data_IF_092573661688
#
_entry.id   IF_092573661688
#
_cell.length_a   1.000
_cell.length_b   1.000
_cell.length_c   1.000
_cell.angle_alpha   90.00
_cell.angle_beta   90.00
_cell.angle_gamma   90.00
#
_symmetry.space_group_name_H-M   'P 1'
#
loop_
_entity.id
_entity.type
_entity.pdbx_description
1 polymer ?
#
# COMPACT_ATOMS: atom_id res chain seq x y z
N UNK A 1 -9.85 -67.97 -45.52
CA UNK A 1 -9.03 -67.65 -44.31
C UNK A 1 -8.95 -65.86 -44.18
N UNK A 2 -9.39 -65.83 -43.25
CA UNK A 2 -9.07 -63.68 -44.01
C UNK A 2 -8.82 -63.13 -42.19
N UNK A 3 -7.69 -62.58 -42.75
CA UNK A 3 -7.14 -61.75 -41.31
C UNK A 3 -7.06 -60.29 -42.01
N UNK A 4 -8.20 -59.61 -40.99
CA UNK A 4 -8.70 -57.98 -40.95
C UNK A 4 -7.61 -57.75 -40.11
N UNK A 5 -6.25 -56.87 -40.56
CA UNK A 5 -5.80 -55.87 -39.19
C UNK A 5 -6.41 -54.93 -39.01
N UNK A 6 -6.86 -54.94 -37.90
CA UNK A 6 -7.46 -53.42 -37.34
C UNK A 6 -6.32 -52.81 -36.47
N UNK A 7 -5.67 -51.84 -37.33
CA UNK A 7 -4.77 -50.44 -36.50
C UNK A 7 -5.67 -49.78 -35.70
N UNK A 8 -5.39 -49.81 -34.38
CA UNK A 8 -5.92 -49.29 -33.26
C UNK A 8 -4.94 -47.66 -33.13
N UNK A 9 -5.77 -46.65 -33.65
CA UNK A 9 -5.08 -45.67 -33.42
C UNK A 9 -5.05 -45.30 -32.04
N UNK A 10 -4.09 -44.77 -30.94
CA UNK A 10 -4.29 -44.15 -30.03
C UNK A 10 -4.30 -42.65 -29.59
N UNK A 11 -5.14 -41.82 -29.81
CA UNK A 11 -4.99 -40.67 -30.18
C UNK A 11 -4.88 -40.67 -28.27
N UNK A 12 -3.79 -39.64 -28.04
CA UNK A 12 -3.49 -38.80 -26.95
C UNK A 12 -3.75 -37.72 -26.93
N UNK A 13 -4.61 -37.38 -26.16
CA UNK A 13 -4.92 -35.97 -25.94
C UNK A 13 -4.42 -35.59 -24.60
N UNK A 14 -3.03 -34.78 -25.07
CA UNK A 14 -2.62 -33.97 -24.39
C UNK A 14 -3.23 -32.64 -24.55
N UNK A 15 -3.97 -32.76 -23.12
CA UNK A 15 -5.08 -31.65 -22.64
C UNK A 15 -3.30 -30.20 -22.06
N UNK A 16 -3.36 -29.88 -23.24
CA UNK A 16 -2.75 -27.95 -22.66
C UNK A 16 -3.94 -27.45 -22.18
N UNK A 17 -3.70 -27.41 -20.45
CA UNK A 17 -4.31 -26.47 -20.13
C UNK A 17 -3.63 -25.38 -20.11
N UNK A 18 -4.05 -24.61 -21.19
CA UNK A 18 -3.42 -23.23 -21.08
C UNK A 18 -4.40 -22.48 -20.26
N UNK A 19 -3.97 -21.78 -18.88
CA UNK A 19 -3.86 -21.13 -18.20
C UNK A 19 -4.25 -19.13 -19.06
N UNK A 20 -5.27 -19.13 -19.16
CA UNK A 20 -5.44 -17.78 -19.86
C UNK A 20 -5.52 -17.23 -18.54
N UNK A 21 -4.06 -15.93 -18.98
CA UNK A 21 -4.17 -15.00 -17.82
C UNK A 21 -5.29 -13.87 -17.24
N UNK A 22 -6.17 -13.74 -16.34
CA UNK A 22 -7.38 -13.08 -16.41
C UNK A 22 -6.72 -11.17 -17.13
N UNK A 23 -7.12 -10.90 -18.09
CA UNK A 23 -7.68 -10.04 -18.65
C UNK A 23 -7.79 -8.77 -17.38
N UNK A 24 -6.44 -7.70 -17.22
CA UNK A 24 -6.06 -6.90 -16.35
C UNK A 24 -7.54 -6.27 -16.51
N UNK A 25 -8.21 -5.94 -15.05
CA UNK A 25 -9.32 -5.18 -14.79
C UNK A 25 -9.25 -4.13 -14.49
N UNK A 26 -9.79 -2.57 -15.22
CA UNK A 26 -10.07 -1.37 -14.77
C UNK A 26 -10.82 -1.27 -13.68
N UNK A 27 -10.16 -0.52 -12.56
CA UNK A 27 -10.90 -0.69 -11.44
C UNK A 27 -11.32 1.14 -11.54
N UNK A 28 -10.38 1.87 -11.62
CA UNK A 28 -11.10 3.33 -11.68
C UNK A 28 -9.98 3.73 -13.50
N UNK A 29 -10.91 4.71 -14.34
CA UNK A 29 -10.63 5.31 -15.13
C UNK A 29 -10.36 6.81 -15.16
N UNK A 30 -9.60 7.46 -15.38
CA UNK A 30 -9.57 8.68 -15.32
C UNK A 30 -9.94 9.81 -16.31
N UNK A 31 -11.34 10.64 -15.94
CA UNK A 31 -12.28 11.20 -16.68
C UNK A 31 -13.53 10.94 -16.81
N UNK A 32 -13.70 9.70 -15.71
CA UNK A 32 -15.17 8.86 -15.27
C UNK A 32 -15.36 9.70 -13.86
N UNK A 33 -16.38 9.24 -13.50
CA UNK A 33 -17.68 8.94 -12.48
C UNK A 33 -17.32 9.98 -11.47
N UNK A 34 -17.33 11.45 -12.20
CA UNK A 34 -17.40 12.83 -11.74
C UNK A 34 -15.67 13.32 -11.46
N UNK A 35 -14.32 12.42 -11.42
CA UNK A 35 -13.24 12.93 -11.11
C UNK A 35 -12.74 13.43 -12.53
N UNK A 36 -11.48 13.99 -12.18
CA UNK A 36 -10.28 13.51 -13.33
C UNK A 36 -9.31 12.66 -13.27
N UNK A 37 -9.20 13.03 -12.50
CA UNK A 37 -7.66 11.45 -12.39
C UNK A 37 -8.20 10.52 -11.11
N UNK A 38 -7.65 9.41 -10.96
CA UNK A 38 -7.61 8.65 -10.29
C UNK A 38 -6.22 8.32 -9.94
N UNK A 39 -5.73 8.72 -8.52
CA UNK A 39 -3.98 8.04 -8.00
C UNK A 39 -4.43 7.52 -7.03
N UNK A 40 -2.96 6.79 -6.19
CA UNK A 40 -2.58 6.15 -5.06
C UNK A 40 -3.81 5.17 -4.27
N UNK A 41 -3.58 3.94 -5.45
CA UNK A 41 -4.35 2.65 -5.33
C UNK A 41 -3.66 2.64 -3.76
N UNK A 42 -4.77 1.66 -2.61
CA UNK A 42 -4.82 0.99 -2.03
C UNK A 42 -5.75 -0.22 -1.89
N UNK A 43 -4.96 -1.52 -1.24
CA UNK A 43 -6.18 -2.61 -1.47
C UNK A 43 -6.58 -3.61 -0.20
N UNK A 44 -7.01 -4.06 -0.01
CA UNK A 44 -7.29 -5.06 1.33
C UNK A 44 -8.06 -6.34 0.88
N UNK A 45 -8.18 -7.26 1.26
CA UNK A 45 -9.38 -8.35 1.05
C UNK A 45 -9.62 -9.11 2.27
N UNK A 46 -10.84 -9.22 2.24
CA UNK A 46 -12.14 -9.86 3.38
C UNK A 46 -11.85 -11.30 3.24
N UNK A 47 -11.70 -12.14 4.75
CA UNK A 47 -12.16 -13.76 4.58
C UNK A 47 -12.97 -14.29 3.91
N UNK A 48 -14.24 -13.66 3.96
CA UNK A 48 -14.86 -14.06 2.44
C UNK A 48 -14.79 -13.76 1.45
N UNK A 49 -13.65 -13.60 0.83
CA UNK A 49 -13.39 -13.18 -0.54
C UNK A 49 -13.84 -11.74 -1.32
N UNK A 50 -14.12 -11.16 -0.45
CA UNK A 50 -14.35 -9.82 -0.95
C UNK A 50 -13.41 -8.95 -1.01
N UNK A 51 -13.36 -8.27 -2.21
CA UNK A 51 -11.95 -7.19 -2.53
C UNK A 51 -12.65 -5.70 -2.00
N UNK A 52 -11.30 -4.79 -1.84
CA UNK A 52 -12.02 -3.65 -1.30
C UNK A 52 -10.49 -2.78 -1.92
N UNK A 53 -10.98 -2.20 -3.44
CA UNK A 53 -10.09 -1.43 -3.64
C UNK A 53 -10.21 0.41 -3.50
N UNK A 54 -8.96 0.62 -2.59
CA UNK A 54 -9.21 2.48 -2.75
C UNK A 54 -8.36 3.04 -3.46
N UNK A 55 -8.97 4.42 -4.02
CA UNK A 55 -8.26 5.19 -4.51
C UNK A 55 -8.24 6.60 -3.91
N UNK A 56 -7.60 7.84 -4.27
CA UNK A 56 -7.91 8.73 -4.53
C UNK A 56 -8.26 9.57 -5.87
N UNK A 57 -9.59 9.60 -5.66
CA UNK A 57 -10.52 10.61 -6.41
C UNK A 57 -10.28 12.37 -6.86
N UNK A 58 -9.28 12.45 -7.92
CA UNK A 58 -9.16 13.44 -7.92
C UNK A 58 -10.15 14.66 -8.53
N UNK A 59 -10.66 15.66 -7.82
CA UNK A 59 -12.33 16.19 -8.70
C UNK A 59 -11.51 16.92 -10.25
N UNK A 60 -10.66 17.78 -9.64
CA UNK A 60 -9.92 18.93 -10.76
C UNK A 60 -8.86 18.84 -11.68
N UNK A 61 -8.20 17.91 -11.28
CA UNK A 61 -6.72 17.71 -11.82
C UNK A 61 -5.97 16.28 -11.34
N UNK A 62 -5.18 16.05 -12.14
CA UNK A 62 -4.22 15.17 -11.33
C UNK A 62 -3.04 15.52 -10.33
N UNK A 63 -3.22 16.60 -9.46
CA UNK A 63 -2.34 17.40 -8.53
C UNK A 63 -2.33 16.71 -7.18
N UNK A 64 -1.69 16.94 -6.54
CA UNK A 64 -1.26 16.06 -5.09
C UNK A 64 -2.09 16.90 -3.93
N UNK A 65 -2.53 17.64 -4.30
CA UNK A 65 -3.73 19.00 -3.29
C UNK A 65 -4.98 19.32 -3.99
N UNK A 66 -6.02 19.87 -3.21
CA UNK A 66 -7.26 20.50 -4.20
C UNK A 66 -8.56 19.54 -3.47
N UNK A 67 -9.38 19.41 -3.87
CA UNK A 67 -11.03 18.39 -3.97
C UNK A 67 -10.61 16.69 -4.70
N UNK A 68 -9.82 16.84 -3.60
CA UNK A 68 -9.37 15.23 -3.23
C UNK A 68 -10.22 14.21 -2.35
N UNK A 69 -10.80 13.43 -2.54
CA UNK A 69 -11.75 12.36 -2.33
C UNK A 69 -10.80 11.02 -1.45
N UNK A 70 -11.67 10.51 -0.96
CA UNK A 70 -10.89 8.48 -0.98
C UNK A 70 -12.09 8.06 -1.03
N UNK A 71 -11.82 6.94 -2.49
CA UNK A 71 -13.14 6.19 -3.15
C UNK A 71 -13.32 4.77 -2.74
N UNK A 72 -14.00 3.69 -2.98
CA UNK A 72 -13.79 3.04 -2.83
C UNK A 72 -14.72 1.69 -4.24
N UNK A 73 -14.47 1.03 -4.70
CA UNK A 73 -14.51 -0.03 -5.38
C UNK A 73 -14.97 -1.58 -4.63
N UNK A 74 -15.68 -2.57 -4.40
CA UNK A 74 -16.02 -3.82 -4.13
C UNK A 74 -15.95 -5.27 -4.99
N UNK A 75 -15.10 -5.95 -5.11
CA UNK A 75 -15.22 -7.07 -5.83
C UNK A 75 -15.83 -8.13 -5.08
N UNK A 76 -16.64 -9.18 -5.42
CA UNK A 76 -17.12 -10.24 -4.99
C UNK A 76 -16.76 -11.54 -5.47
N UNK A 77 -16.11 -11.03 -7.13
CA UNK A 77 -15.65 -12.32 -8.02
C UNK A 77 -14.25 -12.82 -8.29
N UNK A 78 -13.54 -12.47 -7.16
CA UNK A 78 -12.19 -12.27 -7.20
C UNK A 78 -11.11 -11.16 -8.31
N UNK A 79 -12.19 -9.49 -7.90
CA UNK A 79 -11.80 -9.01 -8.95
C UNK A 79 -11.88 -8.84 -10.58
N UNK A 80 -12.91 -9.85 -10.65
CA UNK A 80 -13.51 -10.05 -12.02
C UNK A 80 -14.35 -8.33 -12.91
N UNK A 81 -15.38 -8.39 -11.56
CA UNK A 81 -15.99 -6.95 -12.01
C UNK A 81 -16.38 -6.13 -10.10
N UNK A 82 -16.49 -5.16 -10.47
CA UNK A 82 -16.42 -3.82 -9.37
C UNK A 82 -17.55 -3.40 -9.08
N UNK A 83 -18.29 -3.03 -7.81
CA UNK A 83 -19.16 -2.48 -7.59
C UNK A 83 -19.10 -0.54 -8.21
N UNK A 84 -19.96 -0.08 -8.23
CA UNK A 84 -20.32 1.22 -8.30
C UNK A 84 -19.67 1.84 -7.20
N UNK A 85 -18.83 3.40 -7.93
CA UNK A 85 -18.12 3.79 -6.79
C UNK A 85 -18.79 4.30 -5.30
N UNK A 86 -18.29 4.17 -3.90
CA UNK A 86 -18.64 4.95 -3.27
C UNK A 86 -17.67 6.42 -2.42
N UNK A 87 -17.76 7.42 -2.38
CA UNK A 87 -16.74 7.96 -1.15
C UNK A 87 -17.06 7.75 0.18
N UNK A 88 -15.97 7.55 0.40
CA UNK A 88 -15.59 7.05 1.94
C UNK A 88 -15.09 7.71 2.94
N UNK A 89 -13.83 8.51 2.45
CA UNK A 89 -13.64 10.06 3.06
C UNK A 89 -13.34 10.81 2.12
N UNK A 90 -14.05 12.25 2.84
CA UNK A 90 -13.63 13.65 2.43
C UNK A 90 -12.97 14.51 3.04
N UNK A 91 -12.77 16.01 2.78
CA UNK A 91 -12.12 16.90 3.71
C UNK A 91 -12.82 17.97 3.32
N UNK A 92 -14.30 18.27 2.75
CA UNK A 92 -14.88 19.47 2.13
C UNK A 92 -14.11 19.80 0.77
N UNK A 93 -13.92 20.56 0.04
CA UNK A 93 -13.29 21.02 -1.34
C UNK A 93 -11.43 20.61 -0.72
N UNK A 94 -11.29 20.15 0.23
CA UNK A 94 -9.35 20.11 -0.13
C UNK A 94 -9.11 18.88 0.71
N UNK A 95 -8.14 18.14 0.48
CA UNK A 95 -7.83 17.03 0.37
C UNK A 95 -7.95 16.23 1.57
N UNK A 96 -8.68 14.74 1.37
CA UNK A 96 -8.64 13.71 1.83
C UNK A 96 -7.93 12.70 1.19
N UNK A 97 -6.69 11.74 1.58
CA UNK A 97 -5.81 11.18 1.25
C UNK A 97 -4.60 10.44 1.68
N UNK A 98 -4.01 9.36 0.60
CA UNK A 98 -2.96 8.52 1.41
C UNK A 98 -4.13 7.54 2.16
N UNK A 99 -4.53 6.35 1.39
CA UNK A 99 -5.53 5.38 1.49
C UNK A 99 -4.74 4.29 2.23
N UNK A 100 -4.67 4.15 3.43
CA UNK A 100 -3.47 3.42 4.14
C UNK A 100 -5.01 1.85 5.06
N UNK A 101 -5.78 1.29 4.46
CA UNK A 101 -6.68 0.30 4.74
C UNK A 101 -6.05 -0.81 5.59
N UNK A 102 -6.77 -1.40 6.65
CA UNK A 102 -6.27 -2.94 6.94
C UNK A 102 -7.63 -3.39 7.51
N UNK A 103 -7.87 -4.88 7.28
CA UNK A 103 -9.04 -5.57 8.08
C UNK A 103 -8.51 -6.18 9.58
N UNK A 104 -8.76 -5.85 10.46
CA UNK A 104 -8.45 -6.32 11.82
C UNK A 104 -9.36 -7.55 12.07
N UNK A 105 -8.32 -9.08 11.55
CA UNK A 105 -9.63 -10.05 12.40
C UNK A 105 -9.43 -10.64 13.70
N UNK A 106 -8.55 -9.43 14.82
CA UNK A 106 -8.70 -9.53 15.98
C UNK A 106 -9.33 -9.56 17.06
N UNK A 107 -10.35 -8.41 16.53
CA UNK A 107 -11.39 -7.67 17.83
C UNK A 107 -12.35 -8.50 17.91
N UNK A 108 -12.39 -9.20 18.94
CA UNK A 108 -13.78 -10.36 19.40
C UNK A 108 -14.96 -10.03 18.93
N UNK A 109 -15.15 -7.92 19.44
CA UNK A 109 -16.42 -7.46 18.89
C UNK A 109 -16.54 -7.17 18.27
N UNK A 110 -15.66 -7.93 16.83
CA UNK A 110 -16.16 -7.96 15.05
C UNK A 110 -15.57 -9.25 14.67
N UNK A 111 -16.40 -10.54 15.14
CA UNK A 111 -15.72 -11.38 14.51
C UNK A 111 -15.66 -12.06 13.20
N UNK A 112 -16.58 -10.83 12.60
CA UNK A 112 -16.50 -11.42 10.67
C UNK A 112 -15.74 -10.09 10.08
N UNK A 113 -14.55 -9.65 10.99
CA UNK A 113 -13.46 -8.43 10.97
C UNK A 113 -14.11 -7.35 11.11
N UNK A 114 -13.42 -6.00 11.17
CA UNK A 114 -13.62 -4.78 11.14
C UNK A 114 -12.41 -4.06 9.97
N UNK A 115 -12.96 -3.63 9.31
CA UNK A 115 -11.76 -2.77 8.61
C UNK A 115 -11.42 -1.19 9.28
N UNK A 116 -10.51 -1.24 9.07
CA UNK A 116 -9.77 0.35 9.13
C UNK A 116 -9.90 0.99 7.65
N UNK A 117 -9.72 1.92 8.13
CA UNK A 117 -9.27 3.20 6.70
C UNK A 117 -8.43 4.21 7.87
N UNK A 118 -7.43 3.93 7.37
CA UNK A 118 -6.47 5.39 7.98
C UNK A 118 -6.27 6.16 6.77
N UNK A 119 -6.46 7.38 7.01
CA UNK A 119 -5.75 8.67 6.06
C UNK A 119 -5.64 9.08 6.48
N UNK A 120 -5.19 10.70 5.72
CA UNK A 120 -4.37 12.27 5.75
C UNK A 120 -5.43 13.31 5.50
N UNK A 121 -5.75 13.61 6.19
CA UNK A 121 -5.98 15.13 5.72
C UNK A 121 -5.21 16.49 5.40
N UNK A 122 -5.62 17.45 4.53
CA UNK A 122 -4.79 18.81 4.68
C UNK A 122 -5.27 19.74 3.87
N UNK A 123 -4.61 21.15 4.52
CA UNK A 123 -5.07 22.41 3.76
C UNK A 123 -4.34 22.99 3.17
N UNK A 124 -3.15 22.63 2.41
CA UNK A 124 -2.11 23.09 1.71
C UNK A 124 -1.90 21.83 0.67
N UNK A 125 -0.96 22.82 -0.44
CA UNK A 125 0.11 21.91 -1.25
C UNK A 125 1.35 21.51 -0.33
N UNK A 126 1.71 19.99 -0.27
CA UNK A 126 2.96 19.59 0.51
C UNK A 126 4.37 20.39 0.02
N UNK A 127 4.83 20.58 -0.46
CA UNK A 127 5.69 22.60 -0.42
C UNK A 127 5.69 23.77 0.60
N UNK A 128 3.92 23.44 0.53
CA UNK A 128 4.06 24.95 1.42
C UNK A 128 3.94 23.98 3.11
N UNK A 129 3.59 23.28 3.08
CA UNK A 129 2.81 22.17 4.27
C UNK A 129 4.60 22.19 4.94
N UNK A 130 5.31 21.31 3.86
CA UNK A 130 6.79 21.55 4.36
C UNK A 130 7.42 23.36 5.01
N UNK A 131 7.04 24.44 4.32
CA UNK A 131 7.58 25.46 4.90
C UNK A 131 7.02 26.16 5.92
N UNK A 132 5.98 25.40 7.18
CA UNK A 132 5.29 25.57 8.05
C UNK A 132 3.86 26.11 7.48
N UNK A 133 3.44 26.02 6.06
CA UNK A 133 2.61 27.12 5.62
C UNK A 133 1.30 26.10 5.34
N UNK A 134 0.89 25.20 6.36
CA UNK A 134 0.13 24.39 6.54
C UNK A 134 -0.47 23.17 6.88
N UNK A 135 -1.41 22.29 7.00
CA UNK A 135 -1.29 20.89 8.22
C UNK A 135 -1.16 19.89 7.91
N UNK A 136 -1.07 18.93 7.98
CA UNK A 136 -1.70 17.59 8.01
C UNK A 136 -2.25 16.94 8.75
N UNK A 137 -3.05 16.37 9.02
CA UNK A 137 -3.94 15.80 9.92
C UNK A 137 -4.27 13.89 9.86
N UNK A 138 -4.17 13.22 10.81
CA UNK A 138 -4.53 11.87 10.28
C UNK A 138 -5.65 11.60 11.30
N UNK A 139 -6.65 10.48 10.47
CA UNK A 139 -7.50 10.75 10.66
C UNK A 139 -7.76 8.84 10.23
N UNK A 140 -8.63 8.07 11.05
CA UNK A 140 -9.36 6.92 10.30
C UNK A 140 -10.69 6.88 10.11
N UNK A 141 -11.08 5.75 9.80
CA UNK A 141 -12.91 5.46 9.80
C UNK A 141 -12.87 4.34 9.89
N UNK A 142 -13.63 3.32 10.21
CA UNK A 142 -13.95 1.97 10.46
C UNK A 142 -15.33 1.34 9.59
N UNK A 143 -15.57 0.21 8.76
CA UNK A 143 -16.36 -0.94 8.69
C UNK A 143 -16.67 -1.98 9.49
N UNK A 144 -17.63 -2.19 9.72
CA UNK A 144 -18.38 -3.28 10.33
C UNK A 144 -19.17 -4.33 9.35
N UNK A 145 -19.66 -3.79 8.30
CA UNK A 145 -20.25 -4.51 7.04
C UNK A 145 -19.22 -5.08 5.88
N UNK A 146 -17.88 -4.75 5.87
CA UNK A 146 -17.53 -5.15 4.71
C UNK A 146 -17.22 -4.00 3.47
N UNK A 147 -17.43 -3.00 4.13
CA UNK A 147 -17.27 -1.75 3.49
C UNK A 147 -18.33 -0.99 3.00
N UNK A 148 -19.41 -1.42 3.46
CA UNK A 148 -21.11 -1.16 2.98
C UNK A 148 -21.42 0.27 3.53
N UNK A 149 -21.02 0.56 4.54
CA UNK A 149 -21.55 1.82 5.40
C UNK A 149 -19.84 2.10 6.45
N UNK A 150 -19.78 3.11 6.75
CA UNK A 150 -18.55 3.76 7.13
C UNK A 150 -18.56 4.71 8.54
N UNK A 151 -18.32 4.72 9.75
CA UNK A 151 -18.41 5.57 10.84
C UNK A 151 -17.92 6.81 10.82
N UNK A 152 -18.34 7.69 11.54
CA UNK A 152 -17.64 8.85 11.94
C UNK A 152 -16.12 8.93 11.96
N UNK A 153 -15.37 10.13 11.33
CA UNK A 153 -13.75 10.08 11.49
C UNK A 153 -13.72 10.03 12.24
N UNK A 154 -12.71 9.98 13.34
CA UNK A 154 -11.78 10.13 14.32
C UNK A 154 -10.30 10.60 14.26
N UNK A 155 -10.17 11.79 14.93
CA UNK A 155 -9.00 12.30 14.58
C UNK A 155 -8.03 11.99 15.57
N UNK A 156 -6.74 11.45 14.94
CA UNK A 156 -5.55 10.69 15.81
C UNK A 156 -4.38 11.10 15.78
N UNK A 157 -3.94 12.83 15.00
CA UNK A 157 -3.35 13.47 15.21
C UNK A 157 -2.09 13.94 15.84
N UNK A 158 -2.62 13.47 17.57
CA UNK A 158 -2.26 13.93 18.52
C UNK A 158 -1.31 13.08 18.84
N UNK A 159 -1.62 11.73 18.37
CA UNK A 159 -0.86 10.86 19.04
C UNK A 159 0.02 10.10 18.49
N UNK A 160 -0.29 10.36 17.19
CA UNK A 160 0.88 9.79 15.95
C UNK A 160 1.29 11.05 14.84
N UNK A 161 1.07 12.19 15.05
CA UNK A 161 2.07 13.07 14.89
C UNK A 161 2.21 14.32 15.63
N UNK A 162 3.19 15.23 15.29
CA UNK A 162 3.97 16.13 15.90
C UNK A 162 4.32 17.53 15.52
N UNK A 163 2.76 18.26 15.20
CA UNK A 163 3.13 19.64 14.21
C UNK A 163 2.81 20.59 15.41
N UNK A 164 3.64 21.59 14.76
CA UNK A 164 3.94 23.02 15.82
C UNK A 164 3.03 24.05 14.83
N UNK A 165 1.61 23.89 15.42
CA UNK A 165 1.18 25.29 15.24
C UNK A 165 -0.17 25.18 16.03
N UNK A 166 0.10 25.65 17.42
CA UNK A 166 -1.14 25.96 18.18
C UNK A 166 -1.87 27.26 17.96
N UNK A 167 -1.84 28.09 16.77
CA UNK A 167 -2.72 29.00 16.36
C UNK A 167 -4.08 27.88 15.54
N UNK A 168 -3.56 26.43 15.17
CA UNK A 168 -4.97 25.86 14.45
C UNK A 168 -5.81 25.18 15.28
N UNK A 169 -4.84 24.52 16.32
CA UNK A 169 -4.76 23.73 18.05
C UNK A 169 -4.69 24.05 19.00
N UNK A 170 -4.37 24.49 20.23
CA UNK A 170 -3.54 24.54 20.91
C UNK A 170 -2.82 23.52 21.61
N UNK A 171 -2.99 22.30 20.99
CA UNK A 171 -2.34 20.81 21.57
C UNK A 171 -1.43 20.28 20.41
N UNK A 172 -1.53 21.05 18.99
CA UNK A 172 -0.32 21.02 18.03
C UNK A 172 0.88 21.79 18.44
N UNK A 173 1.14 21.71 19.37
CA UNK A 173 2.71 22.59 20.24
C UNK A 173 3.87 21.95 20.65
N UNK A 174 4.32 20.69 19.63
CA UNK A 174 5.21 19.95 19.76
C UNK A 174 6.22 20.79 19.25
N UNK A 175 7.50 20.18 20.27
CA UNK A 175 8.80 20.49 19.69
C UNK A 175 9.82 20.06 18.53
N UNK A 176 8.81 19.10 17.72
CA UNK A 176 9.78 18.07 17.30
C UNK A 176 9.26 18.82 15.47
N UNK A 177 7.87 19.87 15.48
CA UNK A 177 7.99 20.34 14.32
C UNK A 177 7.94 19.71 13.34
N UNK A 178 6.91 18.54 12.91
CA UNK A 178 6.71 17.63 11.60
C UNK A 178 5.76 18.06 11.12
N UNK A 179 5.65 18.59 9.92
CA UNK A 179 4.84 19.56 8.83
C UNK A 179 4.77 18.15 7.71
N UNK A 180 5.18 17.99 6.98
CA UNK A 180 4.53 17.31 5.88
C UNK A 180 4.38 16.11 6.97
N UNK A 181 2.94 15.06 6.39
CA UNK A 181 3.40 13.99 6.87
C UNK A 181 1.87 13.35 5.89
N UNK A 182 2.34 11.88 5.63
CA UNK A 182 1.58 11.08 4.95
C UNK A 182 1.85 9.51 5.38
N UNK A 183 0.70 8.36 5.76
CA UNK A 183 0.31 7.40 5.79
C UNK A 183 0.62 6.72 4.75
N UNK A 184 1.59 5.58 4.77
CA UNK A 184 1.72 4.42 3.52
C UNK A 184 2.66 4.96 2.62
N UNK A 185 1.74 5.38 1.19
CA UNK A 185 0.18 5.05 0.72
C UNK A 185 0.28 3.26 0.23
N UNK A 186 -0.57 2.75 0.32
CA UNK A 186 -1.33 1.20 0.12
C UNK A 186 -1.87 0.47 1.49
N UNK A 187 -1.35 -0.48 2.22
CA UNK A 187 -2.04 -1.17 2.97
C UNK A 187 -1.67 -1.24 4.50
N UNK A 188 -2.22 -0.77 5.38
CA UNK A 188 -1.39 -1.17 6.86
C UNK A 188 -1.72 -2.69 7.18
N UNK A 189 -1.01 -2.92 8.21
CA UNK A 189 -0.51 -4.47 8.64
C UNK A 189 -1.13 -4.94 9.72
N UNK A 190 -1.49 -5.73 10.06
CA UNK A 190 -1.82 -6.50 10.87
C UNK A 190 -1.18 -7.87 11.62
N UNK A 191 -0.39 -7.70 12.11
CA UNK A 191 0.40 -9.06 13.14
C UNK A 191 -0.47 -10.06 12.99
N UNK A 192 -0.03 -11.45 12.02
CA UNK A 192 -1.26 -12.28 12.51
C UNK A 192 -0.80 -12.99 13.35
N UNK A 193 0.80 -13.26 13.98
CA UNK A 193 0.83 -14.48 14.85
C UNK A 193 1.85 -13.87 15.92
N UNK A 194 2.11 -14.67 16.99
CA UNK A 194 3.48 -14.56 17.75
C UNK A 194 2.63 -13.12 19.33
N UNK A 195 3.91 -12.60 19.44
CA UNK A 195 4.09 -11.81 20.51
C UNK A 195 2.86 -10.65 20.33
N UNK A 196 3.03 -10.03 19.03
CA UNK A 196 2.36 -8.69 18.56
C UNK A 196 1.21 -9.42 18.01
N UNK A 197 0.57 -10.36 17.94
CA UNK A 197 -0.45 -11.18 17.23
C UNK A 197 -1.89 -9.88 17.22
N UNK A 198 -2.57 -9.57 16.28
CA UNK A 198 -3.48 -8.32 16.21
C UNK A 198 -3.30 -7.11 16.58
N UNK A 199 -2.06 -6.65 16.42
CA UNK A 199 -1.23 -5.09 17.07
C UNK A 199 -1.30 -4.85 15.03
N UNK A 200 -1.74 -3.72 14.91
CA UNK A 200 -1.92 -2.47 13.59
C UNK A 200 -1.23 -1.99 14.21
N UNK A 201 -0.46 -1.75 12.46
CA UNK A 201 0.80 -1.16 12.22
C UNK A 201 0.47 -0.30 11.18
N UNK A 202 0.70 1.29 10.94
CA UNK A 202 0.40 1.95 9.72
C UNK A 202 2.22 2.47 9.36
N UNK A 203 2.58 1.73 8.71
CA UNK A 203 3.88 3.16 8.12
C UNK A 203 3.38 4.17 7.80
N UNK A 204 4.89 5.19 7.79
CA UNK A 204 4.29 6.41 7.20
C UNK A 204 5.33 7.18 6.86
N UNK A 205 5.57 8.68 6.79
CA UNK A 205 6.83 8.97 6.82
C UNK A 205 6.30 10.82 6.94
N UNK A 206 6.98 11.65 7.51
CA UNK A 206 7.16 13.04 7.74
C UNK A 206 8.10 13.98 7.70
N UNK A 207 8.00 15.00 7.14
CA UNK A 207 9.29 15.93 7.33
C UNK A 207 9.28 17.01 8.56
N UNK A 208 10.43 16.90 8.59
CA UNK A 208 10.43 17.44 10.12
C UNK A 208 11.55 19.22 10.11
N UNK A 209 11.17 20.34 10.48
CA UNK A 209 11.88 21.59 10.44
C UNK A 209 11.76 22.32 9.17
N UNK A 210 12.31 23.48 8.91
CA UNK A 210 13.04 23.65 7.22
C UNK A 210 13.05 22.50 6.58
N UNK A 211 12.96 23.52 5.38
CA UNK A 211 13.27 22.13 4.31
C UNK A 211 14.74 22.27 4.40
N UNK A 212 15.48 21.22 4.05
CA UNK A 212 16.66 20.86 3.64
C UNK A 212 16.70 20.63 2.24
N UNK A 213 18.56 20.66 1.46
CA UNK A 213 18.44 20.45 0.72
C UNK A 213 18.38 18.88 0.39
N UNK A 214 18.10 17.99 -0.91
CA UNK A 214 17.58 17.04 -1.27
C UNK A 214 16.65 16.36 -0.39
N UNK A 215 15.67 16.98 -0.16
CA UNK A 215 14.84 16.19 0.80
C UNK A 215 14.95 15.64 1.95
N UNK A 216 16.63 16.11 2.96
CA UNK A 216 16.78 15.40 3.93
C UNK A 216 15.93 15.57 5.36
N UNK A 217 15.32 16.77 5.22
CA UNK A 217 14.23 17.00 6.33
C UNK A 217 12.82 15.63 6.26
N UNK A 218 13.19 15.19 5.02
CA UNK A 218 12.03 13.69 5.31
C UNK A 218 12.87 12.56 6.09
N UNK A 219 11.80 11.86 6.60
CA UNK A 219 12.05 10.51 7.73
C UNK A 219 10.59 9.52 7.30
N UNK A 220 10.67 8.57 7.28
CA UNK A 220 9.93 6.87 7.27
C UNK A 220 9.65 6.89 8.76
N UNK A 221 8.87 6.54 9.41
CA UNK A 221 8.59 6.16 10.82
C UNK A 221 7.06 5.30 10.58
N UNK A 222 6.33 4.67 11.78
CA UNK A 222 5.32 4.49 11.84
C UNK A 222 4.47 4.57 13.42
N UNK A 223 3.54 4.24 12.86
CA UNK A 223 2.13 3.99 14.39
C UNK A 223 2.03 2.90 14.30
N UNK A 224 1.72 2.44 15.53
CA UNK A 224 0.37 1.05 15.58
C UNK A 224 -0.58 0.99 17.35
N UNK A 225 -1.37 0.56 16.90
CA UNK A 225 -2.48 -0.03 18.15
C UNK A 225 -2.42 -1.66 18.45
N UNK A 226 -2.69 -1.75 20.14
CA UNK A 226 -2.57 -3.34 20.44
C UNK A 226 -4.18 -2.92 20.86
N UNK A 227 -4.87 -2.10 20.60
CA UNK A 227 -5.90 -1.92 21.33
C UNK A 227 -7.38 -1.93 20.47
N UNK A 228 -7.23 -2.13 19.24
CA UNK A 228 -7.85 -2.01 18.02
C UNK A 228 -8.91 -0.95 18.02
N UNK A 229 -7.63 -0.20 18.31
CA UNK A 229 -7.50 1.59 17.29
C UNK A 229 -8.33 2.35 18.69
N UNK A 230 -8.01 1.90 19.55
CA UNK A 230 -8.47 2.81 20.54
C UNK A 230 -7.50 3.76 21.31
N UNK A 231 -6.44 3.19 20.99
CA UNK A 231 -5.21 4.50 21.51
C UNK A 231 -3.99 3.98 20.75
N UNK A 232 -2.85 4.93 20.38
CA UNK A 232 -1.81 4.56 19.11
C UNK A 232 -0.68 4.87 19.86
N UNK A 233 0.55 4.51 19.18
CA UNK A 233 1.78 4.53 19.61
C UNK A 233 2.59 4.91 18.76
N UNK A 234 3.48 6.14 18.58
CA UNK A 234 4.34 6.55 17.78
C UNK A 234 5.75 5.84 17.82
N UNK A 235 5.85 4.77 16.15
CA UNK A 235 7.34 4.54 16.49
C UNK A 235 8.49 5.18 16.45
N UNK A 236 9.84 4.75 16.72
CA UNK A 236 10.92 5.35 16.19
C UNK A 236 10.91 6.13 14.46
N UNK A 237 11.94 6.99 14.30
CA UNK A 237 11.69 7.18 13.18
C UNK A 237 12.86 6.61 12.98
N UNK A 238 12.99 6.11 11.33
CA UNK A 238 14.00 5.19 10.79
C UNK A 238 15.22 6.46 10.48
N UNK A 239 16.27 5.99 10.76
CA UNK A 239 17.60 6.80 10.90
C UNK A 239 18.23 6.91 9.62
N UNK A 240 17.51 7.16 8.44
CA UNK A 240 17.69 7.61 7.10
C UNK A 240 17.33 8.65 6.50
N UNK A 241 17.81 9.79 6.20
CA UNK A 241 17.24 11.05 5.67
C UNK A 241 16.39 10.54 4.45
N UNK A 242 15.60 11.46 4.16
CA UNK A 242 15.25 11.16 3.37
C UNK A 242 14.22 10.16 2.65
N UNK A 243 14.46 9.11 3.75
CA UNK A 243 13.44 8.16 4.07
C UNK A 243 11.91 8.70 3.31
N UNK A 244 11.06 8.22 2.84
CA UNK A 244 9.60 8.45 2.50
C UNK A 244 8.62 7.42 2.71
N UNK A 245 7.68 7.99 1.65
CA UNK A 245 6.96 6.73 1.26
C UNK A 245 7.19 5.12 1.74
N UNK A 246 6.49 4.65 2.67
CA UNK A 246 6.76 3.45 2.67
C UNK A 246 5.32 2.46 3.19
N UNK A 247 5.86 0.86 3.27
CA UNK A 247 4.92 -0.17 3.27
C UNK A 247 5.67 -1.00 4.43
N UNK A 248 4.95 -1.96 4.84
CA UNK A 248 5.29 -2.74 6.19
C UNK A 248 5.06 -4.18 6.22
N UNK A 249 5.55 -5.23 6.32
CA UNK A 249 5.25 -6.15 6.15
C UNK A 249 5.79 -7.42 7.53
N UNK A 250 4.90 -8.18 8.50
CA UNK A 250 4.97 -9.00 9.99
C UNK A 250 6.35 -10.86 9.03
N UNK A 251 7.57 -9.92 10.11
CA UNK A 251 8.11 -11.41 9.23
C UNK A 251 8.34 -12.30 10.64
N UNK A 252 9.03 -13.48 10.51
CA UNK A 252 9.24 -14.03 11.82
C UNK A 252 9.33 -13.81 13.36
N UNK A 253 9.15 -14.41 13.94
CA UNK A 253 9.51 -14.19 15.31
C UNK A 253 9.05 -12.91 16.31
N UNK A 254 7.97 -12.48 14.97
CA UNK A 254 7.39 -11.00 15.80
C UNK A 254 8.35 -9.78 15.46
N UNK A 255 9.10 -10.04 14.24
CA UNK A 255 9.94 -8.92 13.36
C UNK A 255 9.13 -8.25 12.63
N UNK A 256 9.35 -7.24 12.51
CA UNK A 256 8.66 -6.12 11.08
C UNK A 256 10.08 -5.95 9.95
N UNK A 257 9.37 -6.02 8.65
CA UNK A 257 10.34 -4.99 7.83
C UNK A 257 9.69 -3.77 7.07
N UNK A 258 10.04 -2.71 7.27
CA UNK A 258 9.90 -1.73 6.70
C UNK A 258 10.27 -1.60 5.41
N UNK A 259 9.58 -1.53 4.04
CA UNK A 259 10.36 -0.53 3.04
C UNK A 259 9.79 0.44 2.37
N UNK A 260 11.00 1.42 2.27
CA UNK A 260 10.88 2.73 2.03
C UNK A 260 11.26 2.87 0.38
N UNK A 261 10.66 4.17 0.00
CA UNK A 261 11.18 5.18 -1.04
C UNK A 261 12.38 5.87 -0.94
N UNK A 262 13.38 5.98 -0.98
CA UNK A 262 14.46 6.61 -1.11
C UNK A 262 14.02 8.34 -1.75
N UNK A 263 13.63 9.21 -1.13
CA UNK A 263 13.49 10.91 -1.81
C UNK A 263 14.52 11.31 -2.10
N UNK A 264 15.39 11.08 -1.55
CA UNK A 264 16.97 11.49 -1.99
C UNK A 264 17.04 11.57 -3.80
N UNK A 265 16.98 10.11 -4.17
CA UNK A 265 17.36 9.71 -5.26
C UNK A 265 18.95 9.49 -5.70
N UNK A 266 19.86 9.95 -4.51
CA UNK A 266 21.35 9.98 -4.46
C UNK A 266 21.22 8.01 -5.06
N UNK A 267 20.66 7.22 -4.47
CA UNK A 267 20.66 5.84 -4.41
C UNK A 267 19.27 5.20 -5.23
N UNK A 268 19.07 4.50 -6.30
CA UNK A 268 18.39 4.07 -6.98
C UNK A 268 17.64 3.12 -6.16
N UNK A 269 17.61 2.60 -5.27
CA UNK A 269 16.58 1.70 -4.74
C UNK A 269 16.16 1.87 -3.49
N UNK A 270 15.58 0.58 -2.34
CA UNK A 270 14.83 0.66 -1.73
C UNK A 270 15.58 0.58 -0.63
N UNK A 271 14.65 1.48 0.33
CA UNK A 271 15.42 1.58 1.94
C UNK A 271 14.33 0.30 2.59
N UNK A 272 15.48 -0.66 3.45
CA UNK A 272 14.73 -1.44 4.21
C UNK A 272 15.60 -1.32 6.05
N UNK A 273 14.28 -1.56 6.46
CA UNK A 273 14.54 -1.13 8.05
C UNK A 273 14.04 -1.85 8.58
N UNK A 274 14.50 -2.77 9.26
CA UNK A 274 13.90 -3.91 10.54
C UNK A 274 13.64 -3.67 11.77
N UNK A 275 12.91 -4.50 12.31
CA UNK A 275 12.30 -3.79 13.76
C UNK A 275 12.28 -5.43 13.90
N UNK A 276 12.78 -5.64 15.72
CA UNK A 276 12.42 -6.34 16.59
C UNK A 276 11.39 -6.67 17.13
N UNK A 277 10.54 -5.39 17.68
CA UNK A 277 9.67 -5.02 18.51
C UNK A 277 8.19 -4.89 18.18
N UNK A 278 7.93 -5.71 17.27
CA UNK A 278 6.88 -4.67 16.33
C UNK A 278 6.60 -3.59 16.12
N UNK A 279 8.01 -3.16 15.31
CA UNK A 279 7.67 -1.63 14.54
C UNK A 279 7.74 -0.43 15.66
N UNK A 280 8.01 -1.02 17.09
CA UNK A 280 8.50 0.57 18.38
C UNK A 280 10.24 0.79 17.77
N UNK A 281 10.60 0.25 17.12
CA UNK A 281 12.40 0.29 17.45
C UNK A 281 12.88 0.05 15.86
N UNK A 282 14.01 0.57 15.44
CA UNK A 282 14.82 -0.19 14.03
C UNK A 282 15.66 -0.96 14.97
N UNK A 283 16.31 -2.31 14.83
CA UNK A 283 17.75 -2.66 14.52
C UNK A 283 18.94 -2.56 13.74
N UNK A 284 18.04 -2.41 12.57
CA UNK A 284 19.06 -2.17 11.23
C UNK A 284 18.17 -1.43 10.01
N UNK A 285 19.40 -1.09 9.50
CA UNK A 285 18.57 0.05 8.19
C UNK A 285 19.60 -0.01 7.39
N UNK A 286 18.97 -0.18 5.91
CA UNK A 286 20.06 -0.63 4.65
C UNK A 286 19.16 0.07 3.17
N UNK A 287 20.63 0.41 2.30
CA UNK A 287 19.73 0.14 1.00
C UNK A 287 19.88 -1.43 0.25
N UNK A 288 18.37 -1.77 -0.19
CA UNK A 288 18.62 -2.86 -1.15
C UNK A 288 18.85 -3.06 -2.43
N UNK A 289 20.05 -2.93 -2.83
CA UNK A 289 20.06 -3.19 -4.38
C UNK A 289 20.00 -3.70 -4.93
N UNK A 290 19.30 -5.32 -4.67
CA UNK A 290 18.18 -6.23 -5.02
C UNK A 290 16.69 -5.43 -5.64
N UNK A 291 15.99 -4.25 -4.77
CA UNK A 291 15.32 -3.80 -4.99
C UNK A 291 15.23 -2.27 -5.73
N UNK A 292 15.75 -2.18 -7.33
CA UNK A 292 15.83 -1.16 -8.29
C UNK A 292 14.78 -0.23 -8.26
N UNK A 293 14.67 1.31 -7.89
CA UNK A 293 13.63 2.09 -7.84
C UNK A 293 13.59 3.47 -8.81
N UNK A 294 12.84 4.17 -9.14
CA UNK A 294 12.84 5.47 -9.66
C UNK A 294 12.45 6.21 -8.75
N UNK A 295 12.27 6.40 -7.67
CA UNK A 295 11.46 7.02 -6.55
C UNK A 295 10.09 7.00 -6.49
N UNK A 296 10.07 6.13 -6.53
CA UNK A 296 8.47 6.00 -6.32
C UNK A 296 7.85 5.35 -5.41
N UNK A 297 6.42 5.09 -4.87
CA UNK A 297 5.82 3.98 -3.95
C UNK A 297 6.47 2.60 -4.34
N UNK A 298 6.16 2.04 -3.73
CA UNK A 298 5.95 0.17 -3.62
C UNK A 298 5.48 -0.42 -2.30
N UNK A 299 5.22 -1.43 -2.30
CA UNK A 299 4.18 -2.43 -1.55
C UNK A 299 4.68 -3.50 -1.48
N UNK A 300 4.84 -3.94 0.18
CA UNK A 300 5.60 -5.40 0.47
C UNK A 300 4.07 -5.94 1.72
N UNK A 301 4.43 -7.28 1.10
CA UNK A 301 2.94 -8.07 1.78
C UNK A 301 3.56 -8.85 2.78
N UNK A 302 3.06 -9.75 3.62
CA UNK A 302 3.24 -11.41 3.80
C UNK A 302 1.88 -12.03 3.21
N UNK A 303 2.81 -12.67 2.47
CA UNK A 303 1.72 -13.73 1.33
C UNK A 303 2.19 -14.93 1.86
N UNK A 304 2.78 -15.13 3.50
CA UNK A 304 2.27 -16.66 3.83
C UNK A 304 3.52 -16.90 4.58
N UNK A 305 3.83 -18.45 5.33
CA UNK A 305 4.84 -19.04 6.30
C UNK A 305 5.15 -20.47 5.48
N UNK A 306 6.36 -20.26 5.20
CA UNK A 306 7.39 -21.18 4.74
C UNK A 306 8.01 -21.87 6.32
N UNK A 307 7.73 -23.55 6.94
CA UNK A 307 8.71 -23.70 8.23
C UNK A 307 8.46 -22.90 9.10
N UNK A 308 7.56 -22.37 9.38
CA UNK A 308 7.75 -21.14 10.57
C UNK A 308 8.25 -19.71 9.97
N UNK A 309 8.59 -19.14 8.94
CA UNK A 309 9.28 -18.47 8.32
C UNK A 309 8.04 -17.36 7.33
N UNK A 310 8.40 -16.17 7.44
CA UNK A 310 7.59 -15.58 6.58
C UNK A 310 8.29 -15.61 4.85
N UNK A 311 6.80 -15.50 4.17
CA UNK A 311 7.62 -15.31 2.54
C UNK A 311 7.15 -14.08 2.29
N UNK A 312 7.20 -13.48 1.69
CA UNK A 312 7.26 -12.19 1.60
C UNK A 312 6.71 -11.76 0.19
N UNK A 313 5.85 -11.21 -0.87
CA UNK A 313 5.47 -10.33 -1.67
C UNK A 313 5.93 -8.66 -2.22
N UNK A 314 6.89 -8.61 -2.86
CA UNK A 314 7.05 -6.68 -3.08
C UNK A 314 6.90 -6.47 -4.72
N UNK A 315 5.78 -5.26 -4.96
CA UNK A 315 5.94 -4.60 -6.01
C UNK A 315 6.02 -3.04 -6.28
N UNK A 316 6.86 -2.92 -7.25
CA UNK A 316 7.13 -1.49 -7.68
C UNK A 316 7.51 -1.68 -8.99
N UNK A 317 7.30 -0.39 -9.40
CA UNK A 317 8.64 0.21 -10.94
C UNK A 317 10.17 -0.81 -11.00
N UNK A 318 10.78 -1.72 -11.23
CA UNK A 318 11.48 -1.93 -11.41
C UNK A 318 12.53 -1.45 -12.07
N UNK A 319 12.83 -0.04 -11.74
CA UNK A 319 13.70 0.87 -12.48
C UNK A 319 14.06 1.60 -12.02
N UNK A 320 15.32 2.33 -12.92
CA UNK A 320 16.25 3.64 -12.04
C UNK A 320 16.06 4.86 -12.42
N UNK A 321 15.59 4.97 -13.79
CA UNK A 321 15.35 5.86 -14.14
C UNK A 321 13.93 6.76 -14.52
N UNK A 322 12.64 5.66 -14.63
CA UNK A 322 11.39 6.06 -14.98
C UNK A 322 10.26 5.13 -14.56
N UNK A 323 9.41 5.93 -14.10
CA UNK A 323 8.40 5.06 -13.13
C UNK A 323 7.40 3.92 -14.61
N UNK A 324 8.13 2.67 -14.54
CA UNK A 324 7.92 1.92 -15.56
C UNK A 324 8.39 0.27 -15.02
N UNK A 325 8.19 -1.07 -15.71
CA UNK A 325 8.62 -2.20 -15.46
C UNK A 325 8.01 -2.33 -13.88
N UNK A 326 6.56 -2.10 -13.72
CA UNK A 326 6.19 -3.14 -12.84
C UNK A 326 6.25 -4.57 -12.63
N UNK A 327 6.70 -4.70 -11.28
CA UNK A 327 7.34 -6.30 -11.18
C UNK A 327 7.07 -6.79 -9.94
N UNK A 328 6.75 -7.59 -9.57
CA UNK A 328 6.03 -8.53 -8.09
C UNK A 328 7.65 -9.76 -8.27
N UNK A 329 7.61 -9.18 -6.89
CA UNK A 329 9.26 -9.88 -6.12
C UNK A 329 8.38 -10.66 -5.01
N UNK A 330 8.87 -12.31 -4.93
CA UNK A 330 8.19 -13.24 -4.30
C UNK A 330 9.85 -13.68 -3.50
N UNK A 331 9.74 -13.64 -2.22
CA UNK A 331 11.23 -13.97 -1.14
C UNK A 331 11.08 -15.50 -1.00
N UNK A 332 12.41 -15.82 -0.69
CA UNK A 332 12.91 -16.57 -0.27
C UNK A 332 12.38 -16.37 1.74
N UNK A 333 12.32 -17.51 2.59
CA UNK A 333 11.99 -17.19 3.79
C UNK A 333 12.93 -16.05 4.61
N UNK A 334 11.84 -14.97 5.59
CA UNK A 334 12.24 -13.61 5.78
C UNK A 334 12.96 -12.89 5.03
N UNK A 335 12.63 -12.95 3.59
CA UNK A 335 13.67 -11.82 2.67
C UNK A 335 14.62 -11.75 2.55
N UNK A 336 15.78 -12.62 2.57
CA UNK A 336 16.96 -12.85 3.00
C UNK A 336 17.45 -12.88 1.15
N UNK A 337 16.23 -13.35 0.39
CA UNK A 337 16.72 -12.63 -1.42
C UNK A 337 15.35 -13.24 -1.72
N UNK A 338 15.17 -12.78 -2.97
CA UNK A 338 13.81 -12.27 -4.01
C UNK A 338 14.04 -13.55 -5.28
N UNK A 339 14.21 -14.90 -5.28
CA UNK A 339 14.42 -15.77 -6.33
C UNK A 339 13.28 -16.22 -7.29
N UNK A 340 12.08 -15.21 -7.47
CA UNK A 340 10.77 -15.15 -8.00
C UNK A 340 11.16 -13.93 -8.68
N UNK A 341 10.44 -13.06 -10.09
CA UNK A 341 10.35 -12.36 -10.14
C UNK A 341 9.24 -12.28 -11.47
N UNK A 342 8.16 -11.35 -10.99
CA UNK A 342 7.32 -11.43 -12.25
C UNK A 342 7.09 -10.14 -12.93
N UNK A 343 7.18 -10.17 -14.03
CA UNK A 343 7.32 -8.97 -14.82
C UNK A 343 5.50 -8.76 -14.99
N UNK A 344 5.20 -7.58 -14.26
CA UNK A 344 3.26 -6.93 -14.45
C UNK A 344 3.19 -6.38 -15.53
N UNK A 345 3.72 -5.54 -15.80
CA UNK A 345 3.60 -4.32 -16.80
C UNK A 345 4.89 -3.42 -16.78
N UNK A 346 4.79 -3.10 -18.47
CA UNK A 346 6.04 -2.47 -19.00
C UNK A 346 5.32 -1.93 -20.49
N UNK A 347 5.90 -0.73 -20.76
CA UNK A 347 6.16 -0.11 -21.84
C UNK A 347 7.45 -0.39 -22.88
N UNK A 348 7.78 -0.28 -24.20
CA UNK A 348 9.32 -0.17 -24.57
C UNK A 348 9.44 1.40 -25.01
N UNK A 349 8.02 2.33 -24.60
CA UNK A 349 7.95 4.01 -25.19
C UNK A 349 8.65 4.71 -23.39
N UNK A 350 9.25 5.04 -24.09
CA UNK A 350 10.43 6.25 -23.23
C UNK A 350 9.15 7.64 -22.82
N UNK A 351 8.36 7.70 -23.24
CA UNK A 351 7.66 9.22 -23.53
C UNK A 351 6.65 8.78 -22.02
N UNK A 352 7.61 9.76 -21.00
CA UNK A 352 6.37 9.54 -19.98
C UNK A 352 6.35 8.42 -18.82
N UNK A 353 5.57 8.11 -17.22
CA UNK A 353 5.72 7.42 -16.86
C UNK A 353 4.65 6.44 -17.71
N UNK A 354 4.57 5.26 -17.06
CA UNK A 354 3.74 4.07 -17.74
C UNK A 354 3.33 3.33 -16.48
N UNK A 355 3.77 2.80 -15.57
CA UNK A 355 3.33 2.21 -14.51
C UNK A 355 4.11 3.35 -13.53
N UNK A 356 2.99 3.34 -11.93
CA UNK A 356 3.24 4.06 -10.81
C UNK A 356 3.32 3.20 -9.21
N UNK A 357 2.42 4.18 -9.04
CA UNK A 357 1.75 3.60 -7.70
C UNK A 357 1.23 1.99 -7.86
N UNK A 358 1.43 1.04 -7.17
CA UNK A 358 0.92 -0.27 -6.48
C UNK A 358 0.54 -0.74 -5.25
N UNK A 359 -0.41 -1.61 -4.99
CA UNK A 359 -0.48 -1.95 -3.76
C UNK A 359 -0.96 -3.61 -3.74
N UNK A 360 -0.08 -4.52 -3.10
CA UNK A 360 -1.08 -5.60 -2.99
C UNK A 360 -1.50 -6.26 -1.89
N UNK A 361 -2.60 -7.52 -2.09
CA UNK A 361 -3.41 -7.87 -1.06
C UNK A 361 -3.84 -9.68 -1.74
N UNK A 362 -3.58 -10.57 -0.50
CA UNK A 362 -3.45 -11.73 -0.61
C UNK A 362 -4.85 -12.17 -0.77
N UNK A 363 -5.10 -12.45 -1.97
CA UNK A 363 -6.97 -12.39 -2.24
C UNK A 363 -6.87 -14.12 -1.49
N UNK A 364 -8.45 -14.37 -1.24
CA UNK A 364 -8.88 -15.63 -0.66
C UNK A 364 -8.97 -17.31 -1.54
N UNK A 365 -8.78 -16.79 -2.94
CA UNK A 365 -8.20 -18.39 -3.44
C UNK A 365 -6.80 -18.05 -3.46
N UNK A 366 -6.01 -17.66 -3.02
CA UNK A 366 -4.45 -17.82 -2.46
C UNK A 366 -3.91 -17.24 -3.82
N UNK A 367 -3.79 -16.59 -4.51
CA UNK A 367 -3.21 -15.51 -6.03
C UNK A 367 -2.86 -14.03 -4.89
N UNK A 368 -2.11 -13.42 -5.97
CA UNK A 368 -1.61 -12.42 -5.21
C UNK A 368 -2.19 -11.11 -6.27
N UNK A 369 -2.98 -10.33 -5.40
CA UNK A 369 -4.28 -9.13 -6.25
C UNK A 369 -3.14 -8.29 -6.33
N UNK A 370 -3.03 -7.44 -7.55
CA UNK A 370 -2.03 -6.05 -7.04
C UNK A 370 -3.28 -5.17 -8.28
N UNK A 371 -3.34 -4.08 -7.38
CA UNK A 371 -3.84 -3.00 -7.91
C UNK A 371 -2.71 -1.61 -8.19
N UNK A 372 -2.45 -1.38 -9.31
CA UNK A 372 -2.26 -0.48 -9.82
C UNK A 372 -2.16 0.95 -10.70
N UNK A 373 -1.33 1.65 -10.75
CA UNK A 373 -1.51 2.87 -11.83
C UNK A 373 -1.05 2.60 -13.32
N UNK A 374 -1.99 2.60 -14.48
CA UNK A 374 -1.23 2.46 -15.57
C UNK A 374 -1.59 3.95 -16.06
N UNK A 375 -0.54 3.28 -18.06
CA UNK A 375 -0.98 4.26 -18.80
C UNK A 375 -0.73 5.88 -18.71
N UNK A 376 0.49 6.73 -17.73
CA UNK A 376 0.45 7.72 -17.65
C UNK A 376 -0.80 8.33 -16.38
N UNK A 377 -0.88 7.55 -15.61
CA UNK A 377 -1.66 7.96 -14.95
C UNK A 377 -3.33 7.96 -14.88
N UNK A 378 -3.40 7.85 -15.96
CA UNK A 378 -5.19 7.47 -16.64
C UNK A 378 -5.94 5.85 -16.35
N UNK A 379 -5.42 5.36 -15.43
CA UNK A 379 -6.18 4.02 -15.00
C UNK A 379 -4.81 3.40 -13.93
N UNK A 380 -6.22 2.94 -12.99
CA UNK A 380 -5.79 2.15 -12.02
C UNK A 380 -6.49 1.04 -12.08
N UNK A 381 -5.56 -0.22 -12.23
CA UNK A 381 -6.56 -1.68 -12.79
C UNK A 381 -5.76 -2.66 -11.77
N UNK A 382 -6.57 -3.83 -11.91
CA UNK A 382 -6.35 -4.80 -10.67
C UNK A 382 -5.87 -6.06 -11.69
N UNK A 383 -5.20 -6.73 -11.31
CA UNK A 383 -4.74 -8.22 -12.02
C UNK A 383 -4.39 -9.49 -10.52
N UNK A 384 -4.95 -10.61 -10.80
CA UNK A 384 -4.26 -11.36 -10.27
C UNK A 384 -3.53 -12.37 -10.53
N UNK A 385 -2.29 -12.72 -9.39
CA UNK A 385 -1.02 -13.31 -10.17
C UNK A 385 -1.23 -14.33 -9.54
N UNK A 386 -0.36 -15.67 -9.80
CA UNK A 386 -1.07 -17.21 -9.05
C UNK A 386 0.76 -17.00 -8.43
N UNK A 387 0.59 -17.83 -7.13
CA UNK A 387 1.80 -17.81 -7.02
C UNK A 387 2.90 -18.61 -7.07
N UNK A 388 3.66 -19.24 -7.79
CA UNK A 388 4.61 -20.15 -8.56
C UNK A 388 4.76 -21.31 -7.21
N UNK A 389 4.51 -22.36 -7.57
CA UNK A 389 4.96 -23.87 -6.80
C UNK A 389 6.26 -23.89 -6.36
#
# INVERSE_FOLDING_TARGET
>A
MNRNNIFTLLLLCCSLLTFAQQQPAIVYKSGMEGYKSFRIPAMVSMPNGTLLAFAEGRVQHAGDFGDIKIVLKTSQDNGVTWSPLKVVAENDSLQAGNPAPVVDLTDPEYPKGRIFLFYNTGNNHEGEIRKGHGLREVWYVTSADGGATWSAPVNITTQVHRPKQPQVNPAYNFSDDWRSYANTPGHALQFSKGKYCGRIYVAANHSAGNPQPHFTDYAAHGFYTDDHGKTFHLGATVPVPGSNECTAAELSGGQLMLNARNQQGDKRMRIVAISNDGGATWKSTQFDDRLPDPVCQGSILNIGWKKGKAILAFSNAADTIQRNHLTVRISNPDAKAWPVTIPVAATPDKKGDYTAYSDLALTADNRIGILYERNGYSEIVFEAINIPR
#
